data_IF_356027825902
#
_entry.id   IF_356027825902
#
_cell.length_a   1.000
_cell.length_b   1.000
_cell.length_c   1.000
_cell.angle_alpha   90.00
_cell.angle_beta   90.00
_cell.angle_gamma   90.00
#
_symmetry.space_group_name_H-M   'P 1'
#
loop_
_entity.id
_entity.type
_entity.pdbx_description
1 polymer ?
#
# COMPACT_ATOMS: atom_id res chain seq x y z
N UNK A 1 -8.59 -23.57 -12.27
CA UNK A 1 -8.68 -23.63 -13.96
C UNK A 1 -7.24 -23.41 -14.44
N UNK A 2 -7.11 -24.64 -15.52
CA UNK A 2 -5.81 -24.98 -16.07
C UNK A 2 -5.52 -24.30 -16.87
N UNK A 3 -4.76 -23.19 -17.26
CA UNK A 3 -4.26 -22.43 -18.45
C UNK A 3 -3.13 -23.04 -18.82
N UNK A 4 -3.34 -23.81 -20.70
CA UNK A 4 -2.38 -24.77 -21.09
C UNK A 4 -2.11 -23.98 -22.41
N UNK A 5 -0.75 -23.59 -22.89
CA UNK A 5 -0.72 -22.70 -23.96
C UNK A 5 -0.39 -21.64 -23.65
N UNK A 6 0.38 -20.70 -24.71
CA UNK A 6 0.44 -19.58 -24.45
C UNK A 6 -0.90 -18.83 -25.28
N UNK A 7 -1.33 -19.63 -26.00
CA UNK A 7 -2.59 -18.53 -26.68
C UNK A 7 -3.95 -18.46 -25.65
N UNK A 8 -4.13 -19.36 -25.24
CA UNK A 8 -5.02 -19.79 -23.88
C UNK A 8 -4.85 -18.86 -22.67
N UNK A 9 -3.58 -18.17 -22.34
CA UNK A 9 -2.91 -17.47 -21.12
C UNK A 9 -3.01 -15.98 -22.20
N UNK A 10 -2.92 -15.81 -23.69
CA UNK A 10 -3.22 -14.60 -23.73
C UNK A 10 -4.42 -14.47 -23.62
N UNK A 11 -5.28 -14.99 -24.48
CA UNK A 11 -6.79 -15.01 -24.24
C UNK A 11 -7.25 -14.97 -22.84
N UNK A 12 -6.68 -15.28 -21.82
CA UNK A 12 -7.21 -15.30 -20.26
C UNK A 12 -6.85 -13.67 -19.87
N UNK A 13 -5.60 -13.37 -20.25
CA UNK A 13 -5.21 -11.72 -20.24
C UNK A 13 -6.02 -10.70 -20.67
N UNK A 14 -6.58 -11.10 -22.30
CA UNK A 14 -7.01 -10.38 -22.73
C UNK A 14 -8.69 -10.17 -22.27
N UNK A 15 -8.97 -11.62 -21.89
CA UNK A 15 -10.79 -11.00 -20.59
C UNK A 15 -10.75 -10.62 -19.09
N UNK A 16 -9.51 -10.55 -18.40
CA UNK A 16 -9.06 -9.95 -17.57
C UNK A 16 -8.79 -9.08 -17.68
N UNK A 17 -8.94 -7.99 -18.17
CA UNK A 17 -8.54 -6.54 -18.11
C UNK A 17 -8.76 -5.83 -16.77
N UNK A 18 -8.12 -5.18 -16.89
CA UNK A 18 -8.55 -4.20 -15.28
C UNK A 18 -9.94 -3.26 -15.08
N UNK A 19 -10.92 -2.75 -16.38
CA UNK A 19 -12.14 -2.58 -16.38
C UNK A 19 -13.03 -3.81 -16.27
N UNK A 20 -12.55 -5.20 -16.21
CA UNK A 20 -13.52 -6.46 -16.01
C UNK A 20 -13.81 -6.28 -14.39
N UNK A 21 -12.25 -6.15 -13.86
CA UNK A 21 -12.16 -6.48 -12.22
C UNK A 21 -12.94 -5.31 -11.95
N UNK A 22 -12.21 -4.01 -11.73
CA UNK A 22 -13.98 -3.23 -11.57
C UNK A 22 -15.29 -3.67 -11.61
N UNK A 23 -15.63 -3.52 -12.90
CA UNK A 23 -17.15 -4.15 -13.09
C UNK A 23 -17.18 -5.13 -11.59
N UNK A 24 -16.82 -6.26 -11.90
CA UNK A 24 -16.59 -7.61 -11.08
C UNK A 24 -17.25 -7.29 -9.32
N UNK A 25 -16.02 -6.48 -9.06
CA UNK A 25 -15.81 -5.88 -7.74
C UNK A 25 -17.18 -4.71 -7.04
N UNK A 26 -17.69 -4.14 -8.58
CA UNK A 26 -19.03 -3.48 -8.22
C UNK A 26 -20.20 -4.42 -7.99
N UNK A 27 -20.04 -5.22 -9.04
CA UNK A 27 -21.23 -6.33 -9.10
C UNK A 27 -21.57 -7.26 -7.52
N UNK A 28 -20.11 -7.09 -7.08
CA UNK A 28 -20.06 -8.12 -5.65
C UNK A 28 -20.91 -7.35 -4.54
N UNK A 29 -20.82 -6.11 -4.93
CA UNK A 29 -20.98 -5.29 -3.28
C UNK A 29 -20.23 -5.29 -2.53
N UNK A 30 -19.21 -5.66 -2.42
CA UNK A 30 -18.20 -6.06 -1.14
C UNK A 30 -16.56 -6.52 -1.91
N UNK A 31 -15.74 -7.28 -1.14
CA UNK A 31 -14.27 -7.38 -1.29
C UNK A 31 -14.87 -8.55 -2.38
N UNK A 32 -13.94 -8.23 -3.40
CA UNK A 32 -13.41 -9.41 -4.00
C UNK A 32 -12.16 -9.47 -4.33
N UNK A 33 -11.96 -11.41 -4.11
CA UNK A 33 -11.05 -12.21 -3.89
C UNK A 33 -10.97 -12.71 -5.06
N UNK A 34 -9.13 -12.40 -5.82
CA UNK A 34 -8.78 -13.33 -7.10
C UNK A 34 -7.95 -14.28 -7.06
N UNK A 35 -8.45 -15.46 -7.39
CA UNK A 35 -7.71 -16.70 -7.17
C UNK A 35 -7.19 -16.85 -8.36
N UNK A 36 -5.99 -16.46 -8.90
CA UNK A 36 -4.86 -16.52 -10.04
C UNK A 36 -3.97 -17.49 -9.57
N UNK A 37 -3.86 -18.32 -11.03
CA UNK A 37 -2.21 -18.88 -10.42
C UNK A 37 -0.98 -18.70 -10.84
N UNK A 38 0.05 -19.52 -10.47
CA UNK A 38 1.36 -18.27 -10.51
C UNK A 38 1.41 -18.21 -11.97
N UNK A 39 2.00 -16.83 -12.72
CA UNK A 39 2.41 -16.40 -14.01
C UNK A 39 1.27 -16.46 -14.89
N UNK A 40 0.21 -16.06 -14.69
CA UNK A 40 -1.10 -15.99 -15.76
C UNK A 40 -0.81 -13.99 -15.79
N UNK A 41 0.12 -13.56 -14.73
CA UNK A 41 0.18 -11.60 -15.26
C UNK A 41 -0.35 -11.18 -14.38
N UNK A 42 -1.04 -11.34 -13.03
CA UNK A 42 -1.25 -11.11 -11.55
C UNK A 42 -0.38 -9.14 -11.74
N UNK A 43 0.55 -8.93 -11.96
CA UNK A 43 0.94 -7.74 -11.91
C UNK A 43 0.73 -7.03 -13.00
N UNK A 44 0.59 -7.57 -14.28
CA UNK A 44 -0.09 -6.65 -15.01
C UNK A 44 -1.47 -5.98 -15.48
N UNK A 45 -2.01 -7.16 -14.80
CA UNK A 45 -3.52 -6.85 -14.11
C UNK A 45 -3.79 -5.66 -13.20
N UNK A 46 -2.67 -5.89 -12.20
CA UNK A 46 -3.04 -4.96 -10.94
C UNK A 46 -2.77 -3.18 -11.45
N UNK A 47 -1.63 -3.20 -12.16
CA UNK A 47 -1.49 -1.70 -13.07
C UNK A 47 -2.43 -1.67 -14.19
N UNK A 48 -3.02 -2.34 -14.60
CA UNK A 48 -4.18 -2.32 -15.52
C UNK A 48 -5.17 -1.56 -14.62
N UNK A 49 -5.62 -2.33 -13.92
CA UNK A 49 -6.79 -1.92 -12.49
C UNK A 49 -6.58 -0.45 -11.79
N UNK A 50 -5.21 -0.21 -11.50
CA UNK A 50 -4.47 1.13 -11.44
C UNK A 50 -5.05 2.22 -12.06
N UNK A 51 -5.14 1.40 -13.63
CA UNK A 51 -5.78 2.49 -14.73
C UNK A 51 -6.34 2.63 -14.89
N UNK A 52 -7.52 2.03 -14.89
CA UNK A 52 -8.86 2.18 -15.43
C UNK A 52 -9.96 2.73 -13.68
N UNK A 53 -8.94 2.74 -12.45
CA UNK A 53 -9.62 2.99 -11.72
C UNK A 53 -9.48 4.69 -11.45
N UNK A 54 -8.58 5.19 -11.67
CA UNK A 54 -8.18 6.74 -11.54
C UNK A 54 -8.60 6.96 -12.95
N UNK A 55 -8.35 6.26 -14.54
CA UNK A 55 -8.80 7.13 -15.49
C UNK A 55 -10.42 7.36 -15.68
N UNK A 56 -11.57 6.16 -15.29
CA UNK A 56 -12.25 6.40 -15.43
C UNK A 56 -13.29 7.32 -14.27
N UNK A 57 -12.31 7.84 -13.13
CA UNK A 57 -13.17 8.51 -11.98
C UNK A 57 -13.64 8.10 -11.30
N UNK A 58 -13.72 6.39 -11.19
CA UNK A 58 -14.41 5.53 -9.85
C UNK A 58 -14.16 5.79 -8.95
N UNK A 59 -12.58 6.18 -8.40
CA UNK A 59 -11.98 6.12 -7.55
C UNK A 59 -10.83 7.38 -7.52
N UNK A 60 -10.89 7.83 -6.42
CA UNK A 60 -9.88 9.28 -6.31
C UNK A 60 -8.67 9.00 -5.67
N UNK A 61 -8.66 7.69 -4.95
CA UNK A 61 -7.41 7.02 -4.69
C UNK A 61 -7.55 5.57 -5.08
N UNK A 62 -5.82 5.21 -5.26
CA UNK A 62 -5.83 3.54 -5.04
C UNK A 62 -5.39 3.23 -4.04
N UNK A 63 -4.93 2.10 -3.32
CA UNK A 63 -3.98 2.26 -2.19
C UNK A 63 -3.55 0.62 -2.48
N UNK A 64 -2.22 0.40 -3.59
CA UNK A 64 -1.46 -1.16 -3.50
C UNK A 64 -0.76 -1.31 -1.96
N UNK A 65 -1.53 -2.40 -1.94
CA UNK A 65 -0.57 -2.90 -0.52
C UNK A 65 0.14 -4.52 -0.79
N UNK A 66 1.61 -4.58 -1.24
CA UNK A 66 2.08 -5.31 -1.39
C UNK A 66 3.02 -6.49 -0.19
N UNK A 67 3.50 -7.13 -0.12
CA UNK A 67 4.14 -7.71 0.89
C UNK A 67 5.79 -7.47 0.70
N UNK A 68 6.51 -7.32 -0.17
CA UNK A 68 7.94 -6.50 -0.38
C UNK A 68 7.51 -5.48 -1.14
N UNK A 69 8.33 -4.79 -0.38
CA UNK A 69 9.28 -3.39 -1.22
C UNK A 69 9.63 -4.10 -2.61
N UNK A 70 10.19 -4.46 -2.78
CA UNK A 70 10.85 -5.03 -4.07
C UNK A 70 9.75 -5.23 -4.99
N UNK A 71 8.82 -5.47 -4.93
CA UNK A 71 7.58 -5.95 -5.86
C UNK A 71 6.95 -4.71 -6.02
N UNK A 72 6.84 -3.84 -5.30
CA UNK A 72 6.55 -2.52 -5.82
C UNK A 72 7.54 -1.46 -6.63
N UNK A 73 8.90 -1.56 -6.36
CA UNK A 73 9.89 -1.14 -6.95
C UNK A 73 9.60 -2.01 -8.86
N UNK A 74 9.10 -2.81 -8.93
CA UNK A 74 9.16 -3.48 -10.14
C UNK A 74 7.99 -3.03 -10.69
N UNK A 75 7.17 -2.46 -10.33
CA UNK A 75 5.76 -1.53 -11.03
C UNK A 75 5.81 -0.72 -12.17
N UNK A 76 5.21 -0.66 -12.84
CA UNK A 76 5.33 0.15 -14.04
C UNK A 76 4.75 1.65 -13.43
N UNK A 77 3.80 1.82 -12.54
CA UNK A 77 4.00 3.32 -12.08
C UNK A 77 4.91 3.65 -10.88
N UNK A 78 5.61 2.45 -10.74
CA UNK A 78 6.77 2.75 -10.00
C UNK A 78 8.24 3.44 -10.86
N UNK A 79 8.37 3.01 -12.25
CA UNK A 79 9.21 2.96 -12.84
C UNK A 79 9.16 4.42 -13.75
N UNK A 80 7.81 4.33 -14.30
CA UNK A 80 7.59 5.61 -15.20
C UNK A 80 5.94 5.59 -14.74
N UNK A 81 5.94 6.66 -13.34
CA UNK A 81 4.48 7.18 -13.22
C UNK A 81 4.05 7.72 -14.85
N UNK A 82 2.39 8.18 -14.81
CA UNK A 82 1.91 8.81 -15.42
C UNK A 82 2.04 10.38 -14.74
N UNK A 83 2.57 11.69 -16.15
CA UNK A 83 3.03 12.74 -15.83
C UNK A 83 1.79 13.78 -14.72
N UNK A 84 0.85 13.51 -15.07
CA UNK A 84 -0.44 13.95 -14.58
C UNK A 84 -1.57 12.94 -13.41
N UNK A 85 -0.59 11.97 -12.68
CA UNK A 85 -0.98 10.90 -11.72
C UNK A 85 -0.30 11.24 -10.51
N UNK A 86 -0.83 11.79 -9.37
CA UNK A 86 0.40 11.85 -8.23
C UNK A 86 0.38 10.34 -7.53
N UNK A 87 1.25 10.10 -8.30
CA UNK A 87 2.08 8.76 -7.33
C UNK A 87 2.88 8.58 -5.88
N UNK A 88 2.53 7.73 -4.91
CA UNK A 88 3.58 8.02 -3.64
C UNK A 88 3.75 6.46 -3.54
N UNK A 89 5.12 6.32 -2.92
CA UNK A 89 5.69 5.09 -2.41
C UNK A 89 5.38 5.77 -0.62
N UNK A 90 4.85 4.88 0.16
CA UNK A 90 4.93 5.10 1.46
C UNK A 90 6.47 3.89 1.68
N UNK A 91 7.48 4.62 2.20
CA UNK A 91 8.73 3.98 2.49
C UNK A 91 8.79 3.57 3.47
N UNK A 92 9.35 2.40 4.13
CA UNK A 92 9.59 2.08 5.97
C UNK A 92 10.33 2.65 6.66
N UNK A 93 10.40 3.30 7.78
CA UNK A 93 11.72 3.94 8.32
C UNK A 93 12.82 3.67 8.28
N UNK A 94 13.84 4.18 7.42
CA UNK A 94 15.18 3.96 7.49
C UNK A 94 16.04 3.79 8.19
N UNK A 95 15.88 2.70 9.11
CA UNK A 95 16.62 1.91 10.57
C UNK A 95 17.73 2.19 10.87
N UNK A 96 18.94 2.16 9.40
CA UNK A 96 20.06 2.00 9.28
C UNK A 96 20.64 3.69 9.46
N UNK A 97 19.79 4.24 8.97
CA UNK A 97 20.03 5.84 8.79
C UNK A 97 20.09 6.81 10.47
N UNK A 98 18.92 6.44 10.88
CA UNK A 98 18.35 6.36 12.35
C UNK A 98 19.47 6.36 13.53
N UNK A 99 20.35 6.14 13.32
CA UNK A 99 21.93 5.57 14.32
C UNK A 99 20.69 5.41 15.86
N UNK A 100 21.69 6.44 17.01
CA UNK A 100 21.38 5.82 18.56
C UNK A 100 19.64 6.13 18.64
N UNK A 101 18.83 6.60 17.71
CA UNK A 101 17.51 6.89 17.98
C UNK A 101 16.90 5.64 17.46
N UNK A 102 17.56 4.53 16.47
CA UNK A 102 17.69 3.51 16.62
C UNK A 102 16.16 2.41 17.22
N UNK A 103 17.00 1.90 18.74
CA UNK A 103 16.93 1.65 19.43
C UNK A 103 15.69 1.53 20.37
N UNK A 104 15.00 2.86 20.23
CA UNK A 104 14.23 3.59 21.22
C UNK A 104 13.27 3.50 20.11
N UNK A 105 13.07 4.06 18.30
CA UNK A 105 12.15 3.75 17.63
C UNK A 105 11.45 2.00 17.60
N UNK A 106 12.27 1.14 17.82
CA UNK A 106 12.13 -0.40 17.58
C UNK A 106 11.00 -0.08 18.98
N UNK A 107 11.64 0.49 19.89
CA UNK A 107 10.49 -0.25 21.40
C UNK A 107 9.15 0.92 20.96
N UNK A 108 8.81 2.23 20.64
CA UNK A 108 8.02 2.59 19.56
C UNK A 108 6.94 2.19 18.52
N UNK A 109 7.73 1.47 18.00
CA UNK A 109 7.32 0.59 16.74
C UNK A 109 6.49 -0.58 17.21
N UNK A 110 7.45 -1.74 18.15
CA UNK A 110 6.56 -2.58 18.83
C UNK A 110 5.63 -2.25 20.11
N UNK A 111 5.39 -0.93 20.26
CA UNK A 111 3.84 -0.87 21.47
C UNK A 111 2.99 0.01 20.57
N UNK A 112 3.17 -0.08 18.93
CA UNK A 112 2.12 0.82 18.42
C UNK A 112 1.92 2.00 18.36
N UNK A 113 3.28 2.46 19.00
CA UNK A 113 3.46 4.36 19.32
C UNK A 113 4.20 4.62 17.93
N UNK A 114 4.03 4.56 16.52
CA UNK A 114 4.88 4.84 15.87
C UNK A 114 4.49 6.51 15.35
N UNK A 115 3.33 7.01 15.96
CA UNK A 115 3.65 8.15 15.21
C UNK A 115 3.84 9.14 16.78
N UNK A 116 3.77 8.73 17.55
CA UNK A 116 4.04 9.57 18.93
C UNK A 116 5.77 9.54 18.52
N UNK A 117 6.60 8.26 18.49
CA UNK A 117 8.06 8.30 18.23
C UNK A 117 8.07 9.11 16.82
N UNK A 118 7.52 9.59 15.89
CA UNK A 118 7.62 10.46 15.12
C UNK A 118 7.91 11.62 15.26
N UNK A 119 7.31 11.83 16.32
CA UNK A 119 6.81 13.65 16.97
C UNK A 119 7.88 13.70 17.95
N UNK A 120 8.52 12.82 18.82
CA UNK A 120 9.28 12.93 19.55
C UNK A 120 10.78 12.73 19.25
N UNK A 121 10.72 11.89 18.64
CA UNK A 121 12.33 11.05 17.92
C UNK A 121 12.65 11.99 16.81
N UNK A 122 12.09 11.71 15.89
CA UNK A 122 12.06 12.90 14.61
C UNK A 122 12.34 14.40 14.70
N UNK A 123 11.12 14.76 15.51
CA UNK A 123 11.54 16.13 15.85
C UNK A 123 12.52 16.67 16.53
N UNK A 124 12.85 16.06 17.80
CA UNK A 124 14.40 16.31 17.84
C UNK A 124 15.87 15.76 16.79
N UNK A 125 15.47 14.84 15.98
CA UNK A 125 16.70 14.17 15.45
C UNK A 125 17.42 15.03 14.26
N UNK A 126 18.83 15.20 14.51
CA UNK A 126 20.19 16.24 14.12
C UNK A 126 19.86 15.70 12.55
N UNK A 127 19.48 15.19 12.12
CA UNK A 127 18.95 14.61 10.57
C UNK A 127 17.67 14.86 9.88
N UNK A 128 17.29 15.38 10.94
CA UNK A 128 15.88 15.15 10.31
C UNK A 128 15.54 16.28 8.90
N UNK A 129 16.37 17.24 8.85
CA UNK A 129 16.26 18.17 7.62
C UNK A 129 16.43 17.53 5.95
N UNK A 130 17.33 16.29 6.23
CA UNK A 130 17.14 15.24 5.02
C UNK A 130 16.91 13.88 5.25
N UNK A 131 16.12 14.01 5.95
CA UNK A 131 15.40 12.75 6.41
C UNK A 131 13.62 12.83 5.64
N UNK A 132 13.57 11.79 4.64
CA UNK A 132 12.66 11.58 4.09
C UNK A 132 11.29 11.09 5.15
N UNK A 133 11.61 10.09 5.77
CA UNK A 133 10.36 9.57 6.59
C UNK A 133 9.26 10.24 7.66
N UNK A 134 9.88 11.66 8.12
CA UNK A 134 8.27 12.08 9.00
C UNK A 134 7.74 12.92 7.69
N UNK A 135 8.64 13.07 6.81
CA UNK A 135 7.52 13.96 5.61
C UNK A 135 6.93 13.58 4.65
N UNK A 136 6.93 11.86 4.41
CA UNK A 136 5.88 11.23 3.42
C UNK A 136 4.38 11.41 3.89
N UNK A 137 4.29 11.53 5.13
CA UNK A 137 2.96 11.13 6.06
C UNK A 137 2.21 13.01 5.60
N UNK A 138 0.58 13.09 6.28
CA UNK A 138 -0.13 13.99 6.23
C UNK A 138 -0.25 14.83 4.94
N UNK A 139 0.04 16.62 5.40
CA UNK A 139 0.00 17.19 4.10
C UNK A 139 0.68 17.45 2.89
N UNK A 140 1.36 16.54 3.21
CA UNK A 140 2.45 16.10 1.58
C UNK A 140 1.74 14.84 0.70
N UNK A 141 0.59 14.18 1.22
CA UNK A 141 -0.12 13.24 0.58
C UNK A 141 -1.23 13.85 0.21
N UNK A 142 -1.71 15.01 0.24
CA UNK A 142 -3.19 15.39 -0.26
C UNK A 142 -3.03 15.73 -1.71
N UNK A 143 -4.02 15.08 -2.24
CA UNK A 143 -3.90 14.89 -4.05
C UNK A 143 -3.42 13.89 -4.51
N UNK A 144 -2.66 12.95 -4.33
CA UNK A 144 -2.43 11.68 -4.02
C UNK A 144 -3.76 10.84 -4.73
N UNK A 145 -3.50 10.39 -6.00
CA UNK A 145 -4.22 9.33 -6.70
C UNK A 145 -4.24 7.89 -6.18
N UNK A 146 -2.14 7.58 -6.52
CA UNK A 146 -1.84 6.27 -6.35
C UNK A 146 -1.18 6.33 -4.53
N UNK A 147 -1.40 5.46 -4.21
CA UNK A 147 -0.31 5.58 -3.04
C UNK A 147 0.08 3.58 -3.45
N UNK A 148 1.17 3.59 -3.21
CA UNK A 148 2.14 2.25 -3.13
C UNK A 148 2.24 2.27 -1.60
N UNK A 149 2.61 0.99 -0.33
CA UNK A 149 2.83 0.79 0.72
C UNK A 149 3.23 -1.11 1.07
N UNK A 150 4.00 -1.22 1.71
CA UNK A 150 4.09 -2.66 2.14
C UNK A 150 2.76 -3.09 3.23
N UNK A 151 2.59 -4.21 3.28
CA UNK A 151 1.49 -4.87 4.11
C UNK A 151 2.02 -4.98 5.66
N UNK A 152 3.35 -4.55 5.81
CA UNK A 152 3.58 -4.37 7.22
C UNK A 152 3.24 -2.83 7.48
N UNK A 153 3.16 -1.80 7.14
CA UNK A 153 2.00 -0.94 7.08
C UNK A 153 0.28 -1.17 8.22
N UNK A 154 -0.17 -2.37 7.62
CA UNK A 154 -1.77 -2.74 8.13
C UNK A 154 -1.14 -3.41 9.27
N UNK A 155 -0.27 -4.15 9.23
CA UNK A 155 0.43 -4.75 10.87
C UNK A 155 0.61 -4.04 12.00
N UNK A 156 1.61 -2.95 11.40
CA UNK A 156 1.81 -2.29 12.68
C UNK A 156 1.10 -1.21 13.13
N UNK A 157 -0.05 -0.47 12.08
CA UNK A 157 -1.31 0.22 12.31
C UNK A 157 -2.75 -0.52 11.97
N UNK A 158 -3.76 -0.49 12.50
CA UNK A 158 -4.80 -0.88 12.16
C UNK A 158 -5.70 0.44 11.83
N UNK A 159 -5.19 1.55 11.96
CA UNK A 159 -5.88 2.40 11.42
C UNK A 159 -5.25 2.87 10.22
N UNK A 160 -4.41 2.50 9.62
CA UNK A 160 -3.61 2.88 8.39
C UNK A 160 -4.47 3.29 7.42
N UNK A 161 -4.99 2.47 6.72
CA UNK A 161 -6.00 3.08 5.72
C UNK A 161 -6.91 4.05 5.83
N UNK A 162 -7.53 4.20 6.95
CA UNK A 162 -8.25 5.51 7.78
C UNK A 162 -7.32 7.03 7.39
N UNK A 163 -6.12 6.95 8.30
CA UNK A 163 -4.98 7.60 8.05
C UNK A 163 -4.85 7.94 6.45
N UNK A 164 -4.34 7.27 5.89
CA UNK A 164 -4.28 7.75 4.41
C UNK A 164 -5.53 8.61 4.07
N UNK A 165 -6.44 7.57 3.78
CA UNK A 165 -7.80 8.43 3.41
C UNK A 165 -7.52 9.98 3.84
N UNK A 166 -7.60 10.25 5.09
CA UNK A 166 -7.56 11.69 5.74
C UNK A 166 -6.81 12.39 5.27
N UNK A 167 -5.74 11.95 5.01
CA UNK A 167 -4.52 12.68 4.67
C UNK A 167 -4.31 12.68 3.06
N UNK A 168 -5.02 12.20 2.38
CA UNK A 168 -5.06 12.09 0.54
C UNK A 168 -6.19 13.13 0.74
N UNK A 169 -7.50 12.83 1.22
CA UNK A 169 -8.43 13.82 1.15
C UNK A 169 -9.78 12.61 0.02
N UNK A 170 -9.13 11.42 0.24
CA UNK A 170 -10.13 10.62 -0.95
C UNK A 170 -11.50 10.21 -0.03
N UNK A 171 -12.20 10.62 -1.74
CA UNK A 171 -13.71 10.03 -0.91
C UNK A 171 -13.78 8.82 -1.63
N UNK A 172 -13.60 8.39 -2.70
CA UNK A 172 -13.72 6.83 -3.22
C UNK A 172 -12.42 6.30 -3.26
N UNK A 173 -11.79 5.65 -2.39
CA UNK A 173 -11.05 4.78 -2.28
C UNK A 173 -10.86 3.46 -2.66
N UNK A 174 -10.53 3.22 -3.45
CA UNK A 174 -9.61 1.23 -3.48
C UNK A 174 -8.74 1.09 -3.07
N UNK A 175 -8.80 -0.43 -2.89
CA UNK A 175 -7.62 -1.06 -1.70
C UNK A 175 -7.46 -2.30 -2.59
N UNK A 176 -6.10 -2.53 -3.00
CA UNK A 176 -5.47 -3.63 -3.53
C UNK A 176 -4.49 -4.33 -2.96
N UNK A 177 -4.62 -5.04 -2.65
CA UNK A 177 -3.55 -6.61 -1.82
C UNK A 177 -3.31 -7.46 -2.73
N UNK A 178 -1.81 -7.83 -3.02
CA UNK A 178 -1.02 -8.35 -3.35
C UNK A 178 -0.91 -9.82 -2.48
N UNK A 179 -0.89 -10.97 -3.08
CA UNK A 179 -0.11 -11.69 -2.07
C UNK A 179 -0.87 -12.25 -0.98
N UNK A 180 -2.38 -11.87 -0.63
CA UNK A 180 -2.79 -11.71 0.68
C UNK A 180 -2.68 -13.34 1.71
N UNK A 181 -1.20 -13.43 1.72
CA UNK A 181 -1.33 -14.62 3.17
C UNK A 181 -1.63 -13.46 4.34
N UNK A 182 -1.60 -12.92 4.59
CA UNK A 182 -2.07 -11.45 5.81
C UNK A 182 -3.47 -11.69 5.91
N UNK A 183 -4.40 -12.17 5.28
CA UNK A 183 -5.89 -12.31 5.49
C UNK A 183 -5.88 -13.53 6.87
N UNK A 184 -4.69 -13.98 7.03
CA UNK A 184 -4.77 -15.50 7.81
C UNK A 184 -4.09 -14.94 8.98
N UNK A 185 -3.56 -13.99 9.20
CA UNK A 185 -2.57 -13.34 10.58
C UNK A 185 -4.30 -12.83 11.59
N UNK A 186 -3.90 -13.14 12.96
CA UNK A 186 -4.53 -12.83 14.03
C UNK A 186 -3.92 -11.75 14.45
N UNK A 187 -4.68 -10.88 14.66
CA UNK A 187 -4.61 -9.66 15.07
C UNK A 187 -4.77 -9.57 16.74
N UNK A 188 -3.68 -10.03 17.72
CA UNK A 188 -3.74 -10.08 18.66
C UNK A 188 -3.08 -8.28 19.32
N UNK A 189 -4.00 -7.78 20.06
CA UNK A 189 -2.80 -7.04 21.25
C UNK A 189 -3.02 -7.20 22.91
N UNK A 190 -1.96 -7.79 23.22
CA UNK A 190 -1.76 -7.73 24.48
C UNK A 190 -1.65 -6.29 25.36
N UNK A 191 -2.19 -6.05 25.78
CA UNK A 191 -1.91 -4.49 26.50
C UNK A 191 -1.68 -4.66 28.12
N UNK A 192 -0.28 -4.32 28.48
CA UNK A 192 0.27 -4.41 29.62
C UNK A 192 -0.15 -3.72 30.44
N UNK A 193 -0.29 -3.74 31.89
CA UNK A 193 -0.59 -2.54 32.64
C UNK A 193 0.37 -1.20 32.58
N UNK A 194 1.63 -1.92 32.62
CA UNK A 194 2.58 -0.86 32.35
C UNK A 194 2.38 -0.11 30.78
N UNK A 195 1.67 -0.26 30.18
CA UNK A 195 1.03 0.35 28.74
C UNK A 195 -0.03 1.93 29.01
N UNK A 196 -0.35 1.55 30.30
CA UNK A 196 -0.94 2.68 31.06
C UNK A 196 -0.51 3.50 31.74
#
# INVERSE_FOLDING_TARGET
MLIEGSDALAEFRNEWTGRRVLDELQDCGGPLLVRWAVGVGKSHNIDEVIAEAIGSGRYDLVVGLFPLTALIQERRWMQSPPDDVKVVHLRPRPSDDCGDLDPTWKQYERQGLGAHGRQTLCGGCPRQAGCYWPRQYGKNLRGTQVVFATQAQLECNPHFLSQVRRWTGAERMLVLLDETNFLSCDFSRTISWSDL
#
